data_IF_924427631653
#
_entry.id   IF_924427631653
#
_cell.length_a   1.000
_cell.length_b   1.000
_cell.length_c   1.000
_cell.angle_alpha   90.00
_cell.angle_beta   90.00
_cell.angle_gamma   90.00
#
_symmetry.space_group_name_H-M   'P 1'
#
loop_
_entity.id
_entity.type
_entity.pdbx_description
1 polymer ?
#
# COMPACT_ATOMS: atom_id res chain seq x y z
N UNK A 1 -54.73 58.34 37.65
CA UNK A 1 -55.35 57.41 37.14
C UNK A 1 -54.68 56.18 36.81
N UNK A 2 -54.76 54.91 38.10
CA UNK A 2 -56.15 54.67 38.77
C UNK A 2 -55.41 54.51 40.06
N UNK A 3 -55.71 55.22 40.78
CA UNK A 3 -55.72 55.66 42.31
C UNK A 3 -57.47 55.38 42.26
N UNK A 4 -58.05 53.86 42.37
CA UNK A 4 -59.19 53.64 42.13
C UNK A 4 -59.29 52.17 42.51
N UNK A 5 -59.30 51.16 43.01
CA UNK A 5 -59.67 49.74 42.95
C UNK A 5 -59.40 49.43 44.73
N UNK A 6 -59.11 49.93 45.38
CA UNK A 6 -59.16 50.01 47.06
C UNK A 6 -60.63 50.20 47.54
N UNK A 7 -61.41 49.89 47.37
CA UNK A 7 -63.01 50.04 47.32
C UNK A 7 -63.73 48.89 46.96
N UNK A 8 -63.73 47.85 46.60
CA UNK A 8 -64.48 46.58 46.76
C UNK A 8 -63.87 45.69 47.63
N UNK A 9 -64.50 45.98 49.05
CA UNK A 9 -64.60 45.55 50.35
C UNK A 9 -64.44 44.37 49.82
N UNK A 10 -64.39 42.69 50.09
CA UNK A 10 -64.28 41.82 49.52
C UNK A 10 -65.32 41.38 50.13
N UNK A 11 -66.44 41.53 50.29
CA UNK A 11 -67.51 41.73 51.62
C UNK A 11 -67.78 39.74 51.36
N UNK A 12 -67.39 38.92 50.19
CA UNK A 12 -67.37 37.40 50.26
C UNK A 12 -66.57 36.70 50.76
N UNK A 13 -65.40 37.29 50.73
CA UNK A 13 -63.78 36.84 51.06
C UNK A 13 -63.94 37.21 53.10
N UNK A 14 -64.48 38.77 52.94
CA UNK A 14 -64.69 38.26 54.51
C UNK A 14 -66.03 37.69 55.28
N UNK A 15 -66.59 37.29 54.48
CA UNK A 15 -67.91 36.44 54.87
C UNK A 15 -67.10 34.91 54.92
N UNK A 16 -66.69 34.41 54.05
CA UNK A 16 -65.85 33.84 54.16
C UNK A 16 -64.98 33.41 54.84
N UNK A 17 -64.08 34.44 55.84
CA UNK A 17 -63.41 34.06 56.58
C UNK A 17 -64.14 34.24 58.07
N UNK A 18 -64.92 35.28 58.11
CA UNK A 18 -66.17 34.76 59.11
C UNK A 18 -66.85 33.88 59.25
N UNK A 19 -67.19 33.00 58.09
CA UNK A 19 -68.12 31.50 58.46
C UNK A 19 -67.63 30.61 58.22
N UNK A 20 -66.33 30.42 57.34
CA UNK A 20 -65.28 28.85 57.14
C UNK A 20 -63.72 29.47 57.20
N UNK A 21 -63.37 30.80 58.48
CA UNK A 21 -62.02 30.57 58.22
C UNK A 21 -61.43 30.94 57.00
N UNK A 22 -62.05 31.24 55.98
CA UNK A 22 -61.19 31.86 54.98
C UNK A 22 -60.61 30.06 53.65
N UNK A 23 -61.10 28.74 53.97
CA UNK A 23 -61.15 28.02 53.21
C UNK A 23 -62.17 27.31 52.53
N UNK A 24 -62.56 27.08 51.53
CA UNK A 24 -63.56 26.06 50.80
C UNK A 24 -63.36 25.11 51.29
N UNK A 25 -62.39 24.43 50.97
CA UNK A 25 -62.23 22.95 51.02
C UNK A 25 -61.55 22.73 52.36
N UNK A 26 -61.26 21.85 53.78
CA UNK A 26 -60.58 21.47 54.47
C UNK A 26 -59.82 20.73 54.12
N UNK A 27 -58.27 20.74 53.70
CA UNK A 27 -57.27 19.63 53.43
C UNK A 27 -56.88 19.21 54.63
N UNK A 28 -56.60 17.86 54.24
CA UNK A 28 -56.06 16.83 55.72
C UNK A 28 -54.85 18.12 56.34
N UNK A 29 -54.13 19.08 55.16
CA UNK A 29 -53.29 20.06 55.79
C UNK A 29 -53.67 21.09 57.12
N UNK A 30 -54.70 21.01 56.81
CA UNK A 30 -55.41 22.50 57.21
C UNK A 30 -55.18 21.93 59.00
N UNK A 31 -55.32 20.83 59.49
CA UNK A 31 -55.15 20.17 60.71
C UNK A 31 -54.15 20.57 61.27
N UNK A 32 -52.85 20.55 60.99
CA UNK A 32 -52.07 21.04 61.19
C UNK A 32 -51.62 22.58 61.54
N UNK A 33 -52.59 23.58 61.24
CA UNK A 33 -52.33 24.44 61.32
C UNK A 33 -53.63 25.39 62.08
N UNK A 34 -54.44 24.53 62.18
CA UNK A 34 -55.94 24.37 63.68
C UNK A 34 -54.69 24.52 65.37
N UNK A 35 -55.09 25.61 65.72
CA UNK A 35 -54.64 25.67 67.50
C UNK A 35 -56.14 25.93 67.78
N UNK A 36 -56.56 25.77 68.86
CA UNK A 36 -57.49 25.74 69.76
C UNK A 36 -57.22 27.07 71.08
N UNK A 37 -57.59 28.20 71.10
CA UNK A 37 -57.10 28.80 71.98
C UNK A 37 -57.94 28.88 73.23
N UNK A 38 -56.75 28.53 74.15
CA UNK A 38 -57.10 28.69 75.55
C UNK A 38 -58.48 29.52 76.07
N UNK A 39 -58.85 28.63 76.71
CA UNK A 39 -60.20 29.71 77.77
C UNK A 39 -59.44 30.70 78.35
N UNK A 40 -60.75 32.04 78.54
CA UNK A 40 -60.36 33.26 78.72
C UNK A 40 -59.62 33.45 80.06
N UNK A 41 -60.45 32.64 80.90
CA UNK A 41 -60.56 32.33 82.60
C UNK A 41 -59.37 31.70 82.73
N UNK A 42 -58.61 30.90 82.14
CA UNK A 42 -57.41 29.80 82.26
C UNK A 42 -56.00 31.14 82.87
N UNK A 43 -56.25 32.22 82.34
CA UNK A 43 -55.26 33.52 83.26
C UNK A 43 -55.26 33.14 84.37
N UNK A 44 -56.65 32.73 85.44
CA UNK A 44 -56.83 32.94 86.82
C UNK A 44 -56.63 32.00 87.67
N UNK A 45 -56.52 31.76 88.73
CA UNK A 45 -56.30 30.59 90.07
C UNK A 45 -57.13 29.96 89.59
N UNK A 46 -56.82 28.23 89.38
CA UNK A 46 -57.54 27.46 89.82
C UNK A 46 -58.49 27.24 90.73
N UNK A 47 -58.28 27.95 91.58
CA UNK A 47 -59.30 27.61 93.04
C UNK A 47 -59.98 28.72 92.86
N UNK A 48 -60.10 29.00 92.23
CA UNK A 48 -61.50 30.24 91.90
C UNK A 48 -62.17 29.92 90.65
N UNK A 49 -62.33 28.84 90.12
CA UNK A 49 -63.18 28.37 88.92
C UNK A 49 -64.41 27.68 89.46
N UNK A 50 -65.51 28.32 88.63
CA UNK A 50 -66.87 27.62 88.79
C UNK A 50 -66.71 26.50 88.32
N UNK A 51 -67.92 25.28 88.94
CA UNK A 51 -68.10 24.38 88.52
C UNK A 51 -68.35 23.92 86.70
N UNK A 52 -68.80 25.15 86.22
CA UNK A 52 -68.97 25.32 84.71
C UNK A 52 -67.53 25.86 84.05
N UNK A 53 -66.95 26.71 84.75
CA UNK A 53 -65.36 26.91 84.17
C UNK A 53 -64.72 25.60 84.23
N UNK A 54 -64.83 25.04 85.37
CA UNK A 54 -63.95 23.81 85.09
C UNK A 54 -64.33 22.61 84.37
N UNK A 55 -65.89 22.34 83.92
CA UNK A 55 -66.08 21.77 82.76
C UNK A 55 -66.01 22.11 81.58
N UNK A 56 -65.75 23.46 81.30
CA UNK A 56 -65.40 23.74 80.09
C UNK A 56 -64.05 23.68 79.49
N UNK A 57 -62.81 24.01 80.91
CA UNK A 57 -61.50 23.15 80.94
C UNK A 57 -61.44 21.79 80.14
N UNK A 58 -62.16 21.21 81.04
CA UNK A 58 -62.33 20.02 80.69
C UNK A 58 -62.52 19.21 79.36
N UNK A 59 -63.25 19.85 78.37
CA UNK A 59 -64.18 19.92 77.25
C UNK A 59 -62.62 20.59 76.41
N UNK A 60 -61.98 21.45 77.05
CA UNK A 60 -60.97 22.13 75.96
C UNK A 60 -59.80 21.44 75.70
N UNK A 61 -59.26 20.87 77.09
CA UNK A 61 -58.32 19.68 76.88
C UNK A 61 -58.73 18.45 76.26
N UNK A 62 -59.96 18.03 76.01
CA UNK A 62 -60.00 16.87 75.39
C UNK A 62 -60.01 17.08 74.04
N UNK A 63 -60.94 18.49 73.60
CA UNK A 63 -60.89 18.76 72.06
C UNK A 63 -59.43 19.15 71.70
N UNK A 64 -57.79 19.84 72.75
CA UNK A 64 -57.07 20.05 72.30
C UNK A 64 -56.51 18.75 71.94
N UNK A 65 -56.37 17.43 73.03
CA UNK A 65 -56.04 16.06 73.25
C UNK A 65 -55.90 15.44 71.68
N UNK A 66 -57.44 15.31 71.19
CA UNK A 66 -57.74 15.24 70.04
C UNK A 66 -57.28 15.82 68.86
N UNK A 67 -57.24 17.00 68.93
CA UNK A 67 -56.34 17.81 67.49
C UNK A 67 -54.95 17.27 67.65
N UNK A 68 -54.56 17.25 68.59
CA UNK A 68 -53.05 17.13 68.95
C UNK A 68 -52.55 15.14 68.22
N UNK A 69 -53.64 14.50 68.72
CA UNK A 69 -53.62 13.14 67.92
C UNK A 69 -54.01 13.33 66.33
N UNK A 70 -54.84 13.96 65.94
CA UNK A 70 -55.45 13.99 64.36
C UNK A 70 -54.10 14.62 64.09
N UNK A 71 -53.16 15.58 64.23
CA UNK A 71 -52.19 16.55 63.99
C UNK A 71 -50.85 15.56 64.06
N UNK A 72 -50.59 14.22 64.64
CA UNK A 72 -49.80 13.22 65.01
C UNK A 72 -50.29 12.04 63.65
N UNK A 73 -51.37 11.41 64.09
CA UNK A 73 -51.73 10.95 62.60
C UNK A 73 -51.71 10.96 61.18
N UNK A 74 -51.30 12.52 61.18
CA UNK A 74 -51.03 13.20 59.94
C UNK A 74 -49.81 12.86 59.91
N UNK A 75 -49.07 13.67 60.67
CA UNK A 75 -47.41 13.79 60.24
C UNK A 75 -46.71 11.89 59.97
N UNK A 76 -47.26 11.15 60.87
CA UNK A 76 -46.91 9.70 60.68
C UNK A 76 -47.33 9.34 59.03
N UNK A 77 -48.36 9.37 58.36
CA UNK A 77 -48.70 9.63 57.07
C UNK A 77 -47.99 9.74 56.50
N UNK A 78 -47.67 11.41 56.72
CA UNK A 78 -47.06 12.01 55.33
C UNK A 78 -45.13 11.53 55.50
N UNK A 79 -44.97 10.80 57.07
CA UNK A 79 -43.49 10.17 56.75
C UNK A 79 -43.56 8.80 56.22
N UNK A 80 -44.63 7.95 56.48
CA UNK A 80 -44.49 6.96 55.61
C UNK A 80 -44.80 7.15 54.16
N UNK A 81 -45.56 8.38 53.84
CA UNK A 81 -45.93 8.48 52.59
C UNK A 81 -44.22 9.16 51.33
N UNK A 82 -43.48 9.82 52.39
CA UNK A 82 -41.82 9.86 52.09
C UNK A 82 -41.26 8.92 52.11
N UNK A 83 -41.00 8.02 52.93
CA UNK A 83 -40.50 7.12 53.08
C UNK A 83 -40.79 5.78 51.70
N UNK A 84 -41.97 5.72 51.30
CA UNK A 84 -42.42 5.12 50.44
C UNK A 84 -41.67 5.62 49.06
N UNK A 85 -42.31 7.03 48.77
CA UNK A 85 -41.25 7.92 47.65
C UNK A 85 -40.06 7.79 47.55
N UNK A 86 -38.90 8.05 48.93
CA UNK A 86 -38.04 7.52 48.91
C UNK A 86 -38.14 6.21 48.49
N UNK A 87 -38.19 5.27 48.94
CA UNK A 87 -37.94 4.02 48.40
C UNK A 87 -38.05 3.55 47.23
N UNK A 88 -38.96 3.87 46.60
CA UNK A 88 -39.60 3.82 45.01
C UNK A 88 -38.41 4.42 44.36
N UNK A 89 -38.03 5.82 44.54
CA UNK A 89 -36.84 6.47 44.03
C UNK A 89 -35.53 5.34 43.81
N UNK A 90 -35.38 5.12 44.88
CA UNK A 90 -33.79 4.16 45.30
C UNK A 90 -34.26 2.94 44.52
N UNK A 91 -35.51 2.29 44.26
CA UNK A 91 -35.44 0.98 43.36
C UNK A 91 -35.22 1.56 42.17
N UNK A 92 -35.86 2.76 41.47
CA UNK A 92 -36.35 3.28 40.07
C UNK A 92 -34.30 3.55 39.69
N UNK A 93 -33.98 4.12 40.80
CA UNK A 93 -32.60 4.55 40.11
C UNK A 93 -31.47 3.15 40.13
N UNK A 94 -31.56 2.21 40.74
CA UNK A 94 -30.71 0.75 41.44
C UNK A 94 -31.77 0.01 39.59
N UNK A 95 -32.58 0.35 39.27
CA UNK A 95 -33.00 -0.45 38.18
C UNK A 95 -32.53 0.22 36.57
N UNK A 96 -32.48 1.40 36.72
CA UNK A 96 -32.12 2.19 35.45
C UNK A 96 -30.59 1.82 35.53
N UNK A 97 -29.81 2.11 36.68
CA UNK A 97 -28.22 2.21 36.24
C UNK A 97 -27.88 0.26 36.49
N UNK A 98 -28.77 -0.79 36.70
CA UNK A 98 -28.47 -2.10 35.94
C UNK A 98 -28.97 -1.82 34.50
N UNK A 99 -29.79 -1.47 34.07
CA UNK A 99 -30.34 -1.43 32.98
C UNK A 99 -29.56 -0.68 31.58
N UNK A 100 -28.51 0.40 32.18
CA UNK A 100 -27.93 1.06 31.55
C UNK A 100 -26.22 0.20 31.48
N UNK A 101 -25.75 -0.35 32.34
CA UNK A 101 -24.62 -1.37 32.43
C UNK A 101 -24.75 -2.26 32.02
N UNK A 102 -26.19 -2.99 31.63
CA UNK A 102 -26.72 -4.20 30.46
C UNK A 102 -26.51 -3.93 29.08
N UNK A 103 -27.07 -2.41 29.04
CA UNK A 103 -26.86 -1.61 27.57
C UNK A 103 -25.51 -1.30 27.70
N UNK A 104 -24.33 -0.91 28.60
CA UNK A 104 -23.29 -0.99 28.44
C UNK A 104 -22.35 -2.20 27.96
N UNK A 105 -22.29 -3.30 27.92
CA UNK A 105 -22.03 -4.29 28.45
C UNK A 105 -22.28 -5.10 26.31
N UNK A 106 -23.67 -5.07 26.29
CA UNK A 106 -24.15 -5.06 25.11
C UNK A 106 -23.20 -4.41 24.00
N UNK A 107 -23.52 -3.25 24.38
CA UNK A 107 -22.67 -2.13 22.89
C UNK A 107 -21.35 -2.73 22.85
N UNK A 108 -20.46 -2.78 24.02
CA UNK A 108 -19.13 -3.05 23.87
C UNK A 108 -18.91 -4.70 22.92
N UNK A 109 -19.92 -5.80 23.37
CA UNK A 109 -19.64 -6.67 22.61
C UNK A 109 -20.21 -6.95 21.18
N UNK A 110 -21.27 -5.75 21.08
CA UNK A 110 -21.87 -5.76 19.32
C UNK A 110 -20.29 -4.95 18.77
N UNK A 111 -19.94 -3.71 19.33
CA UNK A 111 -18.74 -3.32 18.72
C UNK A 111 -17.31 -3.52 18.18
N UNK A 112 -17.23 -4.82 19.37
CA UNK A 112 -15.93 -5.70 19.56
C UNK A 112 -16.22 -6.78 18.37
N UNK A 113 -17.42 -7.65 17.94
CA UNK A 113 -18.21 -8.00 16.83
C UNK A 113 -17.73 -7.18 15.58
N UNK A 114 -18.44 -5.85 15.37
CA UNK A 114 -18.07 -5.28 14.10
C UNK A 114 -16.83 -5.08 14.11
N UNK A 115 -16.14 -4.87 14.82
CA UNK A 115 -14.72 -4.07 14.71
C UNK A 115 -13.97 -5.72 14.38
N UNK A 116 -14.33 -6.58 14.58
CA UNK A 116 -13.62 -8.00 14.31
C UNK A 116 -14.17 -8.19 12.69
N UNK A 117 -15.38 -8.52 12.39
CA UNK A 117 -15.63 -8.33 10.98
C UNK A 117 -14.94 -7.04 10.01
N UNK A 118 -15.05 -5.65 10.50
CA UNK A 118 -14.23 -4.95 9.87
C UNK A 118 -12.50 -4.99 9.54
N UNK A 119 -12.46 -5.88 10.50
CA UNK A 119 -10.62 -6.33 10.35
C UNK A 119 -10.07 -7.12 9.04
N UNK A 120 -11.58 -8.38 9.37
CA UNK A 120 -11.39 -9.74 8.47
C UNK A 120 -11.29 -9.02 6.90
N UNK A 121 -12.65 -7.85 6.96
CA UNK A 121 -12.79 -7.82 5.37
C UNK A 121 -11.84 -6.90 4.90
N UNK A 122 -10.53 -5.95 5.82
CA UNK A 122 -9.66 -5.24 5.33
C UNK A 122 -8.82 -5.98 4.93
N UNK A 123 -8.40 -7.14 6.32
CA UNK A 123 -7.32 -8.16 5.67
C UNK A 123 -7.78 -9.20 4.23
N UNK A 124 -8.86 -9.56 3.94
CA UNK A 124 -9.48 -10.16 2.86
C UNK A 124 -9.23 -9.54 1.25
N UNK A 125 -9.69 -7.87 1.72
CA UNK A 125 -9.40 -7.08 0.70
C UNK A 125 -7.93 -6.55 0.42
N UNK A 126 -6.66 -6.74 1.75
CA UNK A 126 -5.52 -6.27 1.13
C UNK A 126 -4.69 -7.73 0.45
N UNK A 127 -5.50 -8.83 0.86
CA UNK A 127 -5.19 -10.24 0.23
C UNK A 127 -5.32 -10.31 -0.92
N UNK A 128 -6.70 -9.72 -1.63
CA UNK A 128 -7.40 -9.90 -3.01
C UNK A 128 -6.39 -8.59 -3.64
N UNK A 129 -5.93 -7.60 -3.24
CA UNK A 129 -5.45 -6.67 -3.73
C UNK A 129 -3.99 -7.10 -4.72
N UNK A 130 -3.31 -7.73 -3.26
CA UNK A 130 -1.56 -8.43 -3.59
C UNK A 130 -1.71 -9.48 -4.62
N UNK A 131 -3.11 -10.40 -4.58
CA UNK A 131 -2.77 -11.76 -5.74
C UNK A 131 -3.16 -10.78 -7.15
N UNK A 132 -3.82 -9.58 -6.70
CA UNK A 132 -4.40 -9.45 -8.30
C UNK A 132 -2.88 -8.30 -8.54
N UNK A 133 -2.17 -7.85 -7.79
CA UNK A 133 -0.95 -6.96 -8.23
C UNK A 133 0.05 -8.51 -8.79
N UNK A 134 -0.14 -9.25 -8.40
CA UNK A 134 1.42 -10.57 -8.42
C UNK A 134 0.71 -11.03 -10.06
N UNK A 135 -0.61 -11.52 -10.13
CA UNK A 135 -1.30 -11.59 -11.57
C UNK A 135 -1.27 -10.49 -12.48
N UNK A 136 -1.53 -9.47 -12.42
CA UNK A 136 -1.41 -8.25 -13.27
C UNK A 136 0.32 -8.37 -13.83
N UNK A 137 1.28 -8.46 -12.84
CA UNK A 137 3.06 -8.24 -12.87
C UNK A 137 3.18 -9.27 -13.93
N UNK A 138 2.80 -10.76 -13.30
CA UNK A 138 2.98 -11.79 -14.48
C UNK A 138 2.28 -11.95 -15.54
N UNK A 139 1.02 -11.50 -15.46
CA UNK A 139 0.69 -11.18 -17.11
C UNK A 139 1.61 -10.73 -17.91
N UNK A 140 1.91 -9.15 -17.36
CA UNK A 140 2.45 -7.98 -17.97
C UNK A 140 3.67 -9.16 -18.70
N UNK A 141 4.83 -9.59 -17.75
CA UNK A 141 6.22 -10.52 -18.05
C UNK A 141 5.98 -11.49 -19.06
N UNK A 142 4.38 -12.14 -18.93
CA UNK A 142 4.51 -13.26 -20.33
C UNK A 142 4.14 -12.26 -21.55
N UNK A 143 3.25 -11.30 -21.57
CA UNK A 143 3.18 -10.03 -23.04
C UNK A 143 4.64 -10.07 -23.32
N UNK A 144 5.44 -9.43 -22.71
CA UNK A 144 6.93 -9.35 -22.68
C UNK A 144 7.47 -9.99 -23.07
N UNK A 145 7.41 -11.60 -23.09
CA UNK A 145 8.14 -12.28 -22.92
C UNK A 145 7.80 -13.58 -24.84
N UNK A 146 6.48 -13.11 -24.85
CA UNK A 146 6.12 -13.27 -26.20
C UNK A 146 6.01 -12.63 -27.13
N UNK A 147 6.53 -11.12 -26.93
CA UNK A 147 7.16 -10.28 -27.98
C UNK A 147 8.36 -10.53 -28.11
N UNK A 148 9.22 -10.48 -27.51
CA UNK A 148 10.58 -10.87 -27.43
C UNK A 148 10.94 -12.60 -28.18
N UNK A 149 10.55 -13.49 -27.94
CA UNK A 149 10.49 -14.58 -28.70
C UNK A 149 10.20 -14.47 -30.14
N UNK A 150 9.08 -13.72 -30.23
CA UNK A 150 9.01 -13.60 -31.76
C UNK A 150 9.82 -12.63 -32.82
N UNK A 151 10.55 -11.85 -32.43
CA UNK A 151 11.70 -10.72 -32.54
C UNK A 151 12.83 -11.82 -32.95
N UNK A 152 13.28 -13.34 -32.30
CA UNK A 152 14.37 -13.81 -32.19
C UNK A 152 14.07 -14.77 -33.50
N UNK A 153 12.98 -15.11 -34.14
CA UNK A 153 12.92 -15.75 -35.25
C UNK A 153 13.32 -15.24 -36.70
N UNK A 154 13.33 -13.58 -36.65
CA UNK A 154 13.91 -13.43 -38.13
C UNK A 154 15.43 -13.52 -38.58
N UNK A 155 15.99 -13.71 -37.73
CA UNK A 155 17.12 -13.69 -38.24
C UNK A 155 18.62 -14.46 -38.56
N UNK A 156 18.25 -15.60 -39.54
CA UNK A 156 19.52 -16.68 -39.65
C UNK A 156 19.39 -17.28 -40.86
N UNK A 157 19.93 -17.19 -41.80
CA UNK A 157 20.61 -17.93 -42.74
C UNK A 157 22.20 -17.65 -43.20
N UNK A 158 22.86 -18.44 -43.26
CA UNK A 158 24.38 -18.62 -43.63
C UNK A 158 24.68 -19.02 -45.34
N UNK A 159 25.99 -18.56 -45.82
CA UNK A 159 26.90 -18.85 -47.09
C UNK A 159 28.07 -19.12 -46.67
N UNK A 160 28.91 -19.89 -48.14
CA UNK A 160 29.95 -20.29 -47.85
C UNK A 160 31.11 -19.98 -48.23
N UNK A 161 32.42 -20.41 -47.91
CA UNK A 161 33.73 -19.90 -48.34
C UNK A 161 34.84 -20.03 -49.39
N UNK A 162 35.54 -19.22 -49.81
CA UNK A 162 36.76 -19.39 -50.64
C UNK A 162 38.08 -20.35 -50.99
N UNK A 163 38.34 -20.54 -52.01
CA UNK A 163 39.77 -20.94 -52.20
C UNK A 163 40.59 -20.12 -53.47
N UNK A 164 41.90 -20.03 -53.10
CA UNK A 164 43.18 -20.17 -54.23
C UNK A 164 44.38 -20.44 -54.05
N UNK A 165 45.00 -21.00 -54.95
CA UNK A 165 46.39 -20.53 -54.98
C UNK A 165 47.12 -20.68 -56.46
N UNK A 166 48.15 -20.29 -56.72
CA UNK A 166 48.62 -20.47 -58.11
C UNK A 166 49.74 -20.07 -59.11
N UNK A 167 50.54 -18.89 -58.62
CA UNK A 167 51.46 -18.21 -59.25
C UNK A 167 53.00 -18.48 -59.27
N UNK A 168 53.52 -19.48 -58.40
CA UNK A 168 54.86 -19.63 -58.56
C UNK A 168 55.45 -20.77 -59.87
N UNK A 169 54.53 -21.20 -60.49
CA UNK A 169 55.07 -21.87 -61.37
C UNK A 169 55.29 -21.56 -63.12
N UNK A 170 54.66 -20.58 -63.49
CA UNK A 170 54.70 -19.81 -64.71
C UNK A 170 56.12 -19.71 -65.24
N UNK A 171 57.33 -18.84 -63.84
CA UNK A 171 58.12 -18.16 -65.07
C UNK A 171 59.96 -18.99 -64.55
N UNK A 172 59.82 -20.36 -64.54
CA UNK A 172 60.92 -21.28 -63.98
C UNK A 172 62.20 -21.11 -65.48
N UNK A 173 62.18 -20.26 -66.01
CA UNK A 173 62.21 -20.64 -68.03
C UNK A 173 63.83 -18.92 -68.01
N UNK A 174 63.66 -18.25 -66.91
CA UNK A 174 64.54 -17.32 -66.95
C UNK A 174 66.39 -17.09 -66.13
N UNK A 175 66.78 -16.34 -67.03
CA UNK A 175 68.36 -16.12 -66.59
C UNK A 175 68.37 -15.28 -65.03
N UNK A 176 69.26 -15.85 -64.05
CA UNK A 176 68.61 -14.91 -62.65
C UNK A 176 69.42 -13.46 -62.10
N UNK A 177 69.86 -13.45 -63.47
CA UNK A 177 69.92 -11.83 -63.24
C UNK A 177 68.94 -10.68 -63.56
N UNK A 178 68.05 -11.56 -64.62
CA UNK A 178 67.08 -10.50 -65.36
C UNK A 178 65.83 -11.21 -64.36
N UNK A 179 65.85 -12.29 -63.87
CA UNK A 179 64.60 -12.38 -63.08
C UNK A 179 64.77 -11.72 -61.77
N UNK A 180 65.68 -10.90 -61.03
CA UNK A 180 65.65 -10.24 -60.20
C UNK A 180 65.43 -8.53 -60.52
N UNK A 181 65.99 -8.18 -61.57
CA UNK A 181 65.28 -6.84 -62.35
C UNK A 181 63.45 -7.02 -62.66
N UNK A 182 63.10 -7.92 -62.97
CA UNK A 182 62.10 -8.47 -63.59
C UNK A 182 61.02 -8.58 -62.24
N UNK A 183 61.19 -9.34 -61.29
CA UNK A 183 61.10 -9.06 -59.65
C UNK A 183 60.52 -7.70 -59.50
N UNK A 184 62.05 -6.97 -59.19
CA UNK A 184 61.86 -5.51 -58.69
C UNK A 184 60.21 -5.06 -59.88
N UNK A 185 60.50 -5.03 -60.75
CA UNK A 185 59.37 -4.73 -61.97
C UNK A 185 57.87 -4.86 -61.50
N UNK A 186 57.89 -6.07 -61.31
CA UNK A 186 56.68 -7.12 -60.62
C UNK A 186 56.43 -6.84 -59.26
N UNK A 187 56.83 -5.90 -57.98
CA UNK A 187 56.81 -5.19 -56.85
C UNK A 187 56.35 -3.96 -56.96
N UNK A 188 56.71 -3.24 -57.94
CA UNK A 188 56.19 -2.27 -58.73
C UNK A 188 55.09 -1.79 -58.58
N UNK A 189 54.33 -0.71 -58.18
CA UNK A 189 52.70 -0.30 -58.33
C UNK A 189 52.47 1.20 -58.92
N UNK A 190 51.81 0.72 -59.66
CA UNK A 190 51.09 2.20 -60.04
C UNK A 190 50.71 3.40 -58.87
N UNK A 191 51.53 4.46 -58.96
CA UNK A 191 50.72 5.60 -58.26
C UNK A 191 49.48 6.05 -58.77
N UNK A 192 48.24 5.59 -57.66
CA UNK A 192 47.27 6.00 -57.71
C UNK A 192 46.44 7.19 -57.04
N UNK A 193 46.23 7.82 -57.60
CA UNK A 193 45.75 9.48 -57.07
C UNK A 193 44.08 8.86 -56.13
N UNK A 194 44.00 9.33 -54.39
CA UNK A 194 43.81 8.52 -53.90
C UNK A 194 41.89 8.98 -53.91
N UNK A 195 41.24 7.74 -53.90
CA UNK A 195 39.86 8.15 -54.39
C UNK A 195 38.90 7.76 -53.01
N UNK A 196 38.91 8.23 -51.72
CA UNK A 196 38.45 8.56 -50.59
C UNK A 196 36.90 8.78 -50.87
N UNK A 197 36.51 7.68 -51.56
CA UNK A 197 34.78 7.53 -51.32
C UNK A 197 34.52 7.46 -49.78
N UNK A 198 33.91 8.64 -49.47
CA UNK A 198 33.28 8.57 -47.90
C UNK A 198 32.03 8.03 -48.58
N UNK A 199 31.07 6.82 -49.11
CA UNK A 199 29.91 6.49 -49.04
C UNK A 199 28.84 6.52 -47.82
N UNK A 200 28.25 7.17 -46.95
CA UNK A 200 27.75 7.08 -46.07
C UNK A 200 25.67 6.73 -46.41
N UNK A 201 26.46 5.30 -47.23
CA UNK A 201 24.77 4.42 -47.30
C UNK A 201 24.17 3.67 -46.22
N UNK A 202 22.95 4.29 -45.74
CA UNK A 202 22.22 3.47 -44.31
C UNK A 202 22.05 2.09 -44.53
N UNK A 203 22.23 1.05 -45.66
CA UNK A 203 22.20 -0.11 -46.24
C UNK A 203 23.64 -1.00 -45.78
N UNK A 204 23.60 -1.79 -44.46
CA UNK A 204 24.85 -2.79 -44.14
C UNK A 204 24.90 -3.93 -45.32
N UNK A 205 24.24 -3.74 -46.11
CA UNK A 205 24.54 -5.20 -47.39
C UNK A 205 24.89 -4.27 -48.21
N UNK A 206 25.26 -2.88 -48.72
CA UNK A 206 25.47 -2.35 -49.74
C UNK A 206 26.53 -0.92 -49.22
N UNK A 207 28.42 -2.13 -49.09
CA UNK A 207 29.25 -1.11 -49.36
C UNK A 207 30.19 -1.82 -49.86
N UNK A 208 30.37 -1.61 -50.94
CA UNK A 208 30.98 -2.01 -52.37
C UNK A 208 30.05 -2.48 -53.16
N UNK A 209 29.26 -1.83 -53.87
CA UNK A 209 29.12 -2.94 -54.88
C UNK A 209 29.46 -3.45 -55.97
N UNK A 210 29.34 -5.08 -56.60
CA UNK A 210 30.12 -5.05 -57.56
C UNK A 210 30.45 -4.40 -58.53
N UNK A 211 29.90 -3.21 -59.04
CA UNK A 211 29.84 -2.06 -59.65
C UNK A 211 31.11 -1.23 -59.38
N UNK A 212 31.38 -1.11 -57.59
CA UNK A 212 32.78 0.16 -57.22
C UNK A 212 33.95 -0.73 -57.73
N UNK A 213 33.96 -2.27 -57.94
CA UNK A 213 34.95 -2.88 -57.56
C UNK A 213 35.19 -3.31 -59.20
N UNK A 214 34.78 -3.08 -60.07
CA UNK A 214 35.07 -2.89 -61.68
C UNK A 214 35.56 -1.66 -61.82
N UNK A 215 35.01 -0.11 -61.29
CA UNK A 215 35.35 0.91 -61.57
C UNK A 215 36.36 1.41 -61.01
N UNK A 216 37.31 0.82 -59.64
CA UNK A 216 38.31 1.12 -58.97
C UNK A 216 39.20 -0.08 -60.05
N UNK A 217 38.78 -1.52 -60.51
CA UNK A 217 39.96 -2.43 -61.45
C UNK A 217 40.15 -1.50 -62.56
N UNK A 218 39.03 -0.70 -63.32
CA UNK A 218 39.14 0.25 -64.42
C UNK A 218 40.38 1.13 -64.49
N UNK A 219 40.40 1.98 -63.45
CA UNK A 219 41.44 2.81 -63.03
C UNK A 219 42.47 2.10 -62.80
N UNK A 220 42.75 1.09 -62.06
CA UNK A 220 43.90 0.56 -62.18
C UNK A 220 44.55 -0.12 -63.19
N UNK A 221 43.91 -0.41 -64.59
CA UNK A 221 44.34 -1.30 -65.69
C UNK A 221 44.78 0.07 -66.39
N UNK A 222 43.99 1.29 -66.56
CA UNK A 222 44.51 2.17 -66.94
C UNK A 222 45.94 2.34 -66.66
N UNK A 223 46.39 2.88 -65.31
CA UNK A 223 47.23 3.11 -64.60
C UNK A 223 48.56 1.88 -64.80
N UNK A 224 48.13 0.54 -64.76
CA UNK A 224 49.22 -0.67 -65.44
C UNK A 224 49.77 -0.01 -67.10
N UNK A 225 49.22 1.01 -68.11
CA UNK A 225 48.83 0.83 -69.37
C UNK A 225 50.85 1.83 -68.99
N UNK A 226 50.74 2.98 -68.35
CA UNK A 226 52.45 3.42 -68.63
C UNK A 226 53.10 2.63 -68.65
N UNK A 227 52.93 1.87 -66.88
CA UNK A 227 54.14 1.21 -66.50
C UNK A 227 54.57 0.16 -67.69
N UNK A 228 53.59 -0.57 -68.32
CA UNK A 228 53.89 -1.99 -69.18
C UNK A 228 54.64 -1.27 -70.64
N UNK A 229 54.36 0.20 -70.51
CA UNK A 229 55.05 0.86 -72.01
C UNK A 229 56.63 0.39 -72.77
N UNK A 230 56.67 0.29 -73.35
CA UNK A 230 58.24 -0.53 -74.01
C UNK A 230 58.99 0.20 -74.07
N UNK A 231 58.96 1.24 -73.61
CA UNK A 231 59.92 2.65 -72.89
C UNK A 231 60.80 1.92 -71.29
N UNK A 232 60.30 1.49 -70.84
CA UNK A 232 59.99 0.88 -69.52
C UNK A 232 60.94 -0.58 -69.59
N UNK A 233 61.13 -1.20 -70.22
CA UNK A 233 61.48 -2.82 -70.87
C UNK A 233 63.25 -2.79 -70.97
N UNK A 234 63.60 -3.15 -69.50
CA UNK A 234 65.22 -3.77 -69.94
C UNK A 234 65.68 -3.92 -70.76
N UNK A 235 67.55 -3.41 -71.62
CA UNK A 235 68.04 -3.42 -72.35
C UNK A 235 69.04 -4.75 -72.30
N UNK A 236 68.13 -5.46 -73.66
CA UNK A 236 68.74 -6.61 -73.83
C UNK A 236 67.53 -8.14 -73.99
N UNK A 237 66.34 -7.56 -73.26
CA UNK A 237 65.12 -8.68 -73.10
C UNK A 237 64.77 -8.37 -74.24
N UNK A 238 63.48 -9.53 -75.12
CA UNK A 238 63.18 -9.86 -76.16
C UNK A 238 61.87 -9.65 -76.19
N UNK A 239 61.33 -8.79 -76.73
CA UNK A 239 59.91 -8.35 -77.01
C UNK A 239 58.50 -9.36 -76.48
N UNK A 240 58.49 -10.59 -76.66
CA UNK A 240 58.20 -12.01 -76.58
C UNK A 240 57.89 -12.25 -75.14
N UNK A 241 59.24 -11.85 -74.56
CA UNK A 241 59.18 -12.12 -72.63
C UNK A 241 59.05 -10.73 -72.30
N UNK A 242 58.84 -9.78 -72.36
CA UNK A 242 58.14 -8.51 -71.88
C UNK A 242 56.54 -8.74 -72.15
N UNK A 243 56.16 -9.07 -73.10
CA UNK A 243 54.80 -8.85 -73.50
C UNK A 243 54.26 -10.37 -72.62
N UNK A 244 55.01 -11.75 -72.04
CA UNK A 244 54.52 -12.06 -71.12
C UNK A 244 54.52 -12.12 -69.60
N UNK A 245 55.49 -10.99 -69.27
CA UNK A 245 55.75 -9.81 -68.07
C UNK A 245 54.35 -9.12 -67.85
N UNK A 246 54.15 -8.30 -68.77
CA UNK A 246 53.44 -7.68 -68.60
C UNK A 246 51.93 -7.99 -68.32
N UNK A 247 51.28 -9.42 -69.35
CA UNK A 247 50.34 -9.91 -68.70
C UNK A 247 50.55 -10.80 -67.78
N UNK A 248 51.68 -11.68 -66.69
CA UNK A 248 51.49 -11.74 -65.37
C UNK A 248 51.79 -10.58 -64.37
N UNK A 249 51.77 -9.66 -64.92
CA UNK A 249 52.02 -8.38 -63.80
C UNK A 249 50.76 -7.62 -63.59
N UNK A 250 49.87 -7.64 -64.67
CA UNK A 250 48.55 -7.37 -64.44
C UNK A 250 47.48 -8.21 -63.85
N UNK A 251 47.60 -9.85 -64.77
CA UNK A 251 47.09 -10.66 -63.58
C UNK A 251 47.37 -11.15 -61.85
N UNK A 252 48.62 -10.36 -61.78
CA UNK A 252 48.77 -10.52 -60.35
C UNK A 252 48.32 -9.37 -59.58
N UNK A 253 48.21 -8.03 -60.63
CA UNK A 253 48.21 -6.76 -59.87
C UNK A 253 45.92 -6.77 -59.35
N UNK A 254 45.34 -7.50 -60.55
CA UNK A 254 43.81 -7.88 -60.64
C UNK A 254 43.95 -8.62 -59.38
N UNK A 255 44.33 -10.61 -58.95
CA UNK A 255 44.42 -10.62 -58.47
C UNK A 255 44.66 -9.87 -56.58
N UNK A 256 46.01 -9.66 -56.70
CA UNK A 256 45.68 -8.32 -55.39
C UNK A 256 44.61 -7.65 -55.01
N UNK A 257 44.00 -7.01 -55.63
CA UNK A 257 43.46 -6.24 -55.83
C UNK A 257 41.68 -6.72 -55.51
N UNK A 258 41.67 -7.85 -56.24
CA UNK A 258 40.18 -8.81 -55.80
C UNK A 258 40.74 -9.29 -54.18
N UNK A 259 41.80 -9.51 -53.96
CA UNK A 259 41.94 -9.95 -52.80
C UNK A 259 41.79 -9.05 -51.40
N UNK A 260 41.89 -7.75 -51.88
CA UNK A 260 41.93 -6.71 -50.87
C UNK A 260 40.28 -6.38 -50.36
N UNK A 261 39.71 -6.06 -52.26
CA UNK A 261 38.59 -6.31 -52.03
C UNK A 261 37.60 -7.59 -51.03
N UNK A 262 37.60 -8.42 -51.52
CA UNK A 262 37.39 -9.76 -50.62
C UNK A 262 37.78 -9.52 -49.21
N UNK A 263 38.75 -8.89 -48.69
CA UNK A 263 39.34 -8.72 -47.53
C UNK A 263 38.44 -7.54 -46.72
N UNK A 264 37.90 -6.51 -47.32
CA UNK A 264 36.99 -5.30 -47.03
C UNK A 264 36.07 -6.22 -46.73
N UNK A 265 35.12 -7.02 -47.80
CA UNK A 265 33.68 -7.29 -47.62
C UNK A 265 33.68 -8.40 -46.31
N UNK A 266 34.78 -9.40 -46.45
CA UNK A 266 34.87 -10.05 -45.02
C UNK A 266 34.69 -9.46 -43.87
N UNK A 267 35.67 -8.15 -43.67
CA UNK A 267 35.78 -7.84 -42.26
C UNK A 267 34.57 -7.04 -42.35
N UNK A 268 33.83 -6.42 -43.02
CA UNK A 268 32.24 -5.97 -42.98
C UNK A 268 31.21 -6.86 -42.53
N UNK A 269 31.72 -8.04 -43.33
CA UNK A 269 30.50 -9.27 -42.77
C UNK A 269 30.65 -10.20 -41.32
N UNK A 270 31.86 -9.91 -41.25
CA UNK A 270 32.75 -10.26 -39.55
C UNK A 270 32.02 -8.88 -38.38
N UNK A 271 32.23 -8.08 -39.09
CA UNK A 271 31.85 -6.99 -38.06
C UNK A 271 30.05 -6.79 -37.88
N UNK A 272 29.90 -7.07 -38.96
CA UNK A 272 27.59 -7.33 -38.34
C UNK A 272 28.18 -8.53 -37.94
N UNK A 273 28.03 -9.78 -38.03
CA UNK A 273 28.41 -10.71 -37.28
C UNK A 273 28.63 -10.74 -35.78
N UNK A 274 29.93 -10.14 -35.45
CA UNK A 274 29.92 -9.39 -34.16
C UNK A 274 28.99 -8.79 -33.65
N UNK A 275 28.41 -7.89 -34.51
CA UNK A 275 27.01 -7.09 -34.01
C UNK A 275 25.60 -7.73 -33.59
N UNK A 276 25.61 -8.84 -34.12
CA UNK A 276 24.43 -9.84 -34.04
C UNK A 276 24.33 -10.70 -32.88
N UNK A 277 25.98 -11.06 -32.72
CA UNK A 277 26.31 -12.24 -31.39
C UNK A 277 25.58 -11.51 -30.24
N UNK A 278 26.30 -9.89 -30.19
CA UNK A 278 26.10 -9.47 -29.30
C UNK A 278 24.50 -8.78 -28.86
N UNK A 279 23.89 -8.71 -29.59
CA UNK A 279 22.58 -8.40 -30.09
C UNK A 279 21.63 -9.48 -29.33
N UNK A 280 22.25 -10.88 -29.81
CA UNK A 280 21.57 -12.30 -29.88
C UNK A 280 21.77 -12.65 -28.26
N UNK A 281 23.40 -12.55 -27.59
CA UNK A 281 23.63 -12.58 -26.19
C UNK A 281 22.73 -11.47 -25.40
N UNK A 282 22.60 -10.41 -25.54
CA UNK A 282 22.21 -9.20 -24.72
C UNK A 282 20.51 -9.72 -25.09
N UNK A 283 19.59 -10.21 -25.76
CA UNK A 283 18.07 -10.54 -25.87
C UNK A 283 18.28 -12.19 -24.95
N UNK A 284 19.21 -12.49 -25.10
CA UNK A 284 19.08 -13.95 -24.40
C UNK A 284 19.74 -13.41 -22.33
N UNK A 285 20.28 -13.11 -21.75
CA UNK A 285 20.20 -12.45 -20.91
C UNK A 285 19.23 -11.82 -20.47
N UNK A 286 18.37 -11.04 -21.46
CA UNK A 286 16.93 -10.19 -20.73
C UNK A 286 15.97 -11.08 -20.69
N UNK A 287 15.99 -12.57 -21.52
CA UNK A 287 14.97 -13.56 -21.61
C UNK A 287 15.07 -13.96 -20.13
N UNK A 288 16.16 -14.74 -19.65
CA UNK A 288 16.84 -15.20 -18.52
C UNK A 288 16.43 -14.07 -17.48
N UNK A 289 16.50 -12.67 -17.36
CA UNK A 289 16.12 -12.28 -16.19
C UNK A 289 14.58 -12.27 -16.08
N UNK A 290 13.86 -12.10 -17.30
CA UNK A 290 11.95 -12.16 -16.85
C UNK A 290 11.92 -13.68 -16.52
N UNK A 291 12.96 -14.81 -16.84
CA UNK A 291 11.86 -15.90 -16.06
C UNK A 291 12.40 -16.30 -15.18
N UNK A 292 13.70 -15.65 -14.51
CA UNK A 292 14.04 -15.59 -13.08
C UNK A 292 12.74 -14.74 -12.29
N UNK A 293 12.51 -13.52 -12.47
CA UNK A 293 11.41 -12.70 -11.85
C UNK A 293 9.57 -13.16 -12.33
N UNK A 294 9.84 -13.98 -13.49
CA UNK A 294 8.00 -15.06 -13.43
C UNK A 294 8.58 -16.33 -12.30
N UNK A 295 9.73 -16.63 -11.52
CA UNK A 295 9.54 -18.38 -10.84
C UNK A 295 9.47 -17.54 -9.33
N UNK A 296 10.12 -16.08 -9.45
CA UNK A 296 10.00 -15.53 -7.94
C UNK A 296 8.57 -15.29 -7.88
N UNK A 297 7.55 -14.44 -8.80
CA UNK A 297 6.68 -13.98 -8.76
C UNK A 297 5.73 -15.71 -8.50
N UNK A 298 5.64 -16.59 -9.11
CA UNK A 298 4.97 -17.95 -8.62
C UNK A 298 5.27 -18.29 -7.00
N UNK A 299 6.77 -18.45 -6.73
CA UNK A 299 6.73 -18.65 -5.13
C UNK A 299 6.13 -17.63 -4.04
N UNK A 300 6.04 -16.09 -4.64
CA UNK A 300 5.22 -15.22 -3.83
C UNK A 300 4.12 -15.85 -3.56
N UNK A 301 3.37 -16.06 -4.54
CA UNK A 301 2.09 -16.29 -5.06
C UNK A 301 1.91 -17.75 -4.59
N UNK A 302 2.32 -18.47 -4.43
CA UNK A 302 2.60 -19.41 -3.54
C UNK A 302 2.37 -19.49 -2.06
N UNK A 303 3.47 -18.91 -1.20
CA UNK A 303 3.59 -18.34 0.00
C UNK A 303 2.26 -17.51 -0.02
N UNK A 304 1.60 -16.23 -0.61
CA UNK A 304 0.27 -15.68 -0.18
C UNK A 304 -1.04 -16.85 0.31
N UNK A 305 -0.99 -17.79 -0.96
CA UNK A 305 -1.96 -18.75 -0.56
C UNK A 305 -2.07 -19.50 0.49
N UNK A 306 -0.63 -19.67 1.23
CA UNK A 306 -0.20 -20.77 2.04
C UNK A 306 -0.62 -20.11 3.34
N UNK A 307 0.00 -18.85 3.25
CA UNK A 307 -0.07 -17.62 4.51
C UNK A 307 -1.24 -17.06 4.36
N UNK A 308 -1.97 -17.61 5.44
CA UNK A 308 -3.65 -16.92 5.45
C UNK A 308 -3.24 -16.59 6.85
N UNK A 309 -4.21 -15.28 6.64
CA UNK A 309 -4.33 -14.31 8.12
C UNK A 309 -5.55 -15.13 9.04
N UNK A 310 -5.05 -15.61 10.04
CA UNK A 310 -5.94 -16.26 11.45
C UNK A 310 -6.12 -15.05 12.47
N UNK A 311 -7.23 -14.64 12.67
CA UNK A 311 -7.37 -13.61 13.76
C UNK A 311 -8.30 -14.51 15.01
N UNK A 312 -7.55 -14.16 15.69
CA UNK A 312 -7.54 -14.54 17.09
C UNK A 312 -8.23 -13.49 18.36
N UNK A 313 -9.13 -14.18 18.85
CA UNK A 313 -9.44 -13.07 19.62
C UNK A 313 -8.94 -13.54 21.37
N UNK A 314 -8.28 -13.03 21.93
CA UNK A 314 -7.53 -13.42 23.30
C UNK A 314 -8.62 -12.19 24.59
N UNK A 315 -8.97 -13.84 25.32
CA UNK A 315 -10.12 -13.02 26.50
C UNK A 315 -9.34 -12.15 27.62
N UNK A 316 -8.04 -12.27 27.94
CA UNK A 316 -7.20 -11.29 28.80
C UNK A 316 -5.80 -10.74 27.73
N UNK A 317 -5.69 -9.35 28.56
CA UNK A 317 -4.53 -9.02 27.94
C UNK A 317 -3.40 -9.69 28.41
N UNK A 318 -2.73 -10.06 27.60
CA UNK A 318 -1.10 -10.51 27.41
C UNK A 318 0.12 -9.89 28.54
N UNK A 319 0.38 -10.24 29.53
CA UNK A 319 2.20 -9.95 30.01
C UNK A 319 2.62 -10.26 28.96
N UNK A 320 3.19 -9.97 27.72
CA UNK A 320 4.35 -10.59 27.50
C UNK A 320 5.76 -10.23 28.18
N UNK A 321 6.18 -11.96 28.22
CA UNK A 321 8.12 -11.91 28.61
C UNK A 321 8.23 -11.97 27.61
N UNK A 322 9.77 -11.26 27.66
CA UNK A 322 10.56 -11.28 26.60
C UNK A 322 10.82 -12.84 26.33
N UNK A 323 10.68 -13.53 25.06
CA UNK A 323 11.23 -14.82 24.86
C UNK A 323 12.70 -15.07 24.01
N UNK A 324 13.01 -15.46 25.10
CA UNK A 324 14.67 -16.17 25.00
C UNK A 324 14.61 -17.19 25.12
N UNK A 325 15.05 -18.23 23.92
CA UNK A 325 15.12 -19.73 24.17
C UNK A 325 14.86 -20.04 25.01
N UNK A 326 15.66 -19.75 26.60
CA UNK A 326 15.11 -19.97 27.85
C UNK A 326 14.23 -18.83 28.55
N UNK A 327 13.41 -18.78 28.92
CA UNK A 327 12.40 -18.38 29.38
C UNK A 327 12.71 -17.48 30.94
N UNK A 328 13.41 -16.12 30.63
CA UNK A 328 13.52 -15.04 31.81
C UNK A 328 12.53 -14.81 32.33
N UNK A 329 12.51 -15.27 33.72
CA UNK A 329 11.08 -14.91 34.41
C UNK A 329 11.75 -13.33 35.51
N UNK A 330 12.89 -13.18 35.01
CA UNK A 330 13.49 -11.99 35.57
C UNK A 330 12.03 -10.52 36.27
N UNK A 331 11.25 -10.77 35.38
CA UNK A 331 10.22 -9.66 35.08
C UNK A 331 8.85 -10.26 35.51
N UNK A 332 8.87 -11.01 35.73
CA UNK A 332 7.68 -12.26 36.51
C UNK A 332 7.35 -12.53 37.33
N UNK A 333 6.11 -12.41 38.46
CA UNK A 333 5.67 -12.48 39.87
C UNK A 333 4.58 -13.23 39.51
N UNK A 334 5.00 -14.77 40.39
CA UNK A 334 3.97 -15.83 40.01
C UNK A 334 3.27 -15.39 41.01
N UNK A 335 1.84 -15.26 40.96
CA UNK A 335 0.44 -14.85 41.60
C UNK A 335 -0.35 -16.12 42.08
N UNK A 336 -1.03 -16.41 43.06
CA UNK A 336 -1.92 -17.40 43.03
C UNK A 336 -3.40 -16.93 42.27
N UNK A 337 -3.34 -18.36 41.40
CA UNK A 337 -4.68 -17.70 40.66
C UNK A 337 -5.72 -17.12 41.43
N UNK A 338 -6.03 -17.63 42.61
CA UNK A 338 -7.31 -17.31 43.98
C UNK A 338 -6.91 -15.32 43.98
N UNK A 339 -5.63 -14.77 43.66
CA UNK A 339 -5.44 -13.29 43.84
C UNK A 339 -5.94 -12.91 42.87
N UNK A 340 -5.62 -12.92 41.92
CA UNK A 340 -6.53 -12.57 40.32
C UNK A 340 -8.02 -12.62 39.91
N UNK A 341 -8.43 -14.13 40.35
CA UNK A 341 -9.90 -14.63 40.27
C UNK A 341 -10.31 -13.46 41.70
N UNK A 342 -9.79 -13.08 42.80
CA UNK A 342 -10.58 -11.84 44.06
C UNK A 342 -10.25 -10.53 43.26
N UNK A 343 -9.40 -10.13 42.34
CA UNK A 343 -9.12 -8.99 42.21
C UNK A 343 -9.97 -8.86 41.25
N UNK A 344 -10.42 -9.94 40.22
CA UNK A 344 -11.36 -9.83 39.02
C UNK A 344 -12.72 -9.59 39.77
N UNK A 345 -12.41 -10.42 40.44
CA UNK A 345 -14.68 -10.04 41.35
C UNK A 345 -14.62 -8.61 41.89
N UNK A 346 -13.05 -8.26 42.41
CA UNK A 346 -13.52 -6.99 42.91
C UNK A 346 -13.66 -5.67 41.81
N UNK A 347 -12.85 -5.88 40.67
CA UNK A 347 -12.66 -5.23 39.81
C UNK A 347 -13.91 -5.39 38.97
N UNK A 348 -15.12 -5.88 38.72
CA UNK A 348 -16.16 -6.40 38.36
C UNK A 348 -17.30 -5.22 39.33
N UNK A 349 -16.81 -5.04 40.50
CA UNK A 349 -17.56 -4.49 41.45
C UNK A 349 -17.28 -2.97 40.95
N UNK A 350 -15.85 -2.42 40.70
CA UNK A 350 -15.55 -0.86 40.83
C UNK A 350 -16.04 -0.68 39.08
N UNK A 351 -16.15 -1.09 38.11
CA UNK A 351 -16.30 -0.72 36.67
C UNK A 351 -17.65 -0.16 36.90
N UNK A 352 -18.70 -0.61 37.83
CA UNK A 352 -20.15 -0.44 38.21
C UNK A 352 -20.48 1.18 38.71
N UNK A 353 -19.25 1.78 38.88
CA UNK A 353 -19.88 3.14 39.09
C UNK A 353 -19.40 3.85 38.24
#
# INVERSE_FOLDING_TARGET
FYKLLQAFDNDRLRALDDMMGGVLEIRREDILKMDIPPPSFTSRPEDLWTEEEKKTFEEYEQKAKELNEQKEEYREFLRNELQKIEASIKETTQKFDETVCKLSVHKMKSQMAIYQEELKILNLTYALLLDEELDNRGAGLHKFLTKKKKEKVKSFLPHPQNLEHGFMKEFADIPHGLLDELLQLYSHRPETPGTETLHDTANPYVRGSPEDYQEALSLLMKAMDELDSPENMPSGLHQSVWKRFCVARRNKMESEELVKWKALALADMQAFLRRRMDENEKMKSELESIFQELNWLKEEKMKLQQNVFVQLLLEQGQVELGSTEIPEYNDAILIHRTIAEELNSTLAVICII
#
